data_IF_181625225487
#
_entry.id   IF_181625225487
#
_cell.length_a   1.000
_cell.length_b   1.000
_cell.length_c   1.000
_cell.angle_alpha   90.00
_cell.angle_beta   90.00
_cell.angle_gamma   90.00
#
_symmetry.space_group_name_H-M   'P 1'
#
loop_
_entity.id
_entity.type
_entity.pdbx_description
1 polymer ?
#
# COMPACT_ATOMS: atom_id res chain seq x y z
N UNK A 1 3.40 5.85 3.34
CA UNK A 1 3.85 4.35 3.31
C UNK A 1 4.83 3.96 4.24
N UNK A 2 4.62 2.54 4.18
CA UNK A 2 5.94 1.76 5.47
C UNK A 2 6.98 1.70 4.44
N UNK A 3 8.19 1.74 4.22
CA UNK A 3 9.03 0.91 2.87
C UNK A 3 10.30 1.17 3.43
N UNK A 4 11.41 0.17 3.48
CA UNK A 4 12.35 0.22 3.41
C UNK A 4 13.49 0.71 2.75
N UNK A 5 13.89 2.07 3.40
CA UNK A 5 15.22 2.85 2.65
C UNK A 5 16.05 1.49 1.53
N UNK A 6 16.27 2.44 0.28
CA UNK A 6 17.01 0.97 -0.63
C UNK A 6 18.73 0.76 0.06
N UNK A 7 19.24 -0.75 0.21
CA UNK A 7 19.83 -0.81 1.05
C UNK A 7 20.61 -1.60 0.06
N UNK A 8 22.16 -0.70 -0.64
CA UNK A 8 22.70 -1.03 -2.24
C UNK A 8 23.12 -2.54 -1.88
N UNK A 9 22.94 -3.25 -0.84
CA UNK A 9 22.95 -4.92 -1.34
C UNK A 9 22.06 -5.60 0.10
N UNK A 10 20.85 -5.23 -0.07
CA UNK A 10 20.09 -6.43 0.76
C UNK A 10 18.62 -5.88 -0.44
N UNK A 11 18.05 -6.86 -0.68
CA UNK A 11 16.56 -7.05 -1.45
C UNK A 11 15.96 -5.66 -0.35
N UNK A 12 15.33 -4.95 -1.66
CA UNK A 12 14.32 -3.89 -0.88
C UNK A 12 13.03 -4.51 -0.61
N UNK A 13 12.90 -4.94 0.65
CA UNK A 13 11.48 -5.45 1.21
C UNK A 13 10.27 -4.82 0.68
N UNK A 14 9.04 -5.54 0.98
CA UNK A 14 7.89 -5.38 0.08
C UNK A 14 7.20 -3.70 1.29
N UNK A 15 5.81 -3.95 0.71
CA UNK A 15 5.02 -2.47 1.21
C UNK A 15 4.89 -3.18 2.99
N UNK A 16 5.59 -2.53 3.85
CA UNK A 16 5.10 -2.87 5.06
C UNK A 16 4.04 -2.56 5.98
N UNK A 17 2.94 -1.12 5.28
CA UNK A 17 2.04 -0.35 6.02
C UNK A 17 1.76 0.76 5.28
N UNK A 18 0.82 1.42 5.32
CA UNK A 18 -0.02 2.55 4.56
C UNK A 18 -1.28 2.90 5.56
N UNK A 19 -0.61 4.10 5.73
CA UNK A 19 -1.32 5.56 6.51
C UNK A 19 -2.07 6.16 5.54
N UNK A 20 -3.45 6.04 5.99
CA UNK A 20 -4.26 7.23 5.31
C UNK A 20 -4.85 8.13 6.01
N UNK A 21 -4.60 9.61 5.38
CA UNK A 21 -5.19 10.97 6.37
C UNK A 21 -6.61 11.25 5.74
N UNK A 22 -7.47 10.92 6.37
CA UNK A 22 -8.72 11.70 6.33
C UNK A 22 -9.19 12.99 6.30
N UNK A 23 -10.61 13.48 5.79
CA UNK A 23 -10.93 14.89 5.82
C UNK A 23 -10.80 15.35 7.18
N UNK A 24 -11.48 14.58 8.03
CA UNK A 24 -11.12 14.93 10.10
C UNK A 24 -9.51 14.95 10.35
N UNK A 25 -8.98 15.51 9.21
CA UNK A 25 -7.12 15.20 9.90
C UNK A 25 -6.55 13.73 10.99
N UNK A 26 -8.01 13.10 10.73
CA UNK A 26 -7.28 11.92 11.47
C UNK A 26 -6.66 10.69 10.47
N UNK A 27 -5.28 10.68 11.15
CA UNK A 27 -4.53 9.46 10.71
C UNK A 27 -4.49 8.38 10.50
N UNK A 28 -5.24 7.23 9.97
CA UNK A 28 -5.59 6.27 10.25
C UNK A 28 -4.96 5.05 9.77
N UNK A 29 -4.18 4.05 10.67
CA UNK A 29 -3.76 3.06 9.87
C UNK A 29 -4.44 1.79 10.83
N UNK A 30 -4.20 0.27 10.09
CA UNK A 30 -4.79 -0.90 10.13
C UNK A 30 -3.14 -1.95 10.64
N UNK A 31 -2.87 -3.23 10.16
CA UNK A 31 -1.85 -3.73 10.63
C UNK A 31 -0.48 -3.29 9.96
N UNK A 32 0.41 -3.03 10.48
CA UNK A 32 1.36 -2.61 10.21
C UNK A 32 2.48 -3.75 10.24
N UNK A 33 3.59 -3.41 9.46
CA UNK A 33 5.08 -4.55 9.07
C UNK A 33 6.28 -4.09 10.52
N UNK A 34 6.65 -5.23 11.22
CA UNK A 34 7.64 -4.40 12.28
C UNK A 34 9.21 -3.51 11.41
N UNK A 35 8.82 -3.27 10.00
CA UNK A 35 10.36 -3.15 9.41
C UNK A 35 9.71 -1.74 8.40
N UNK A 36 10.90 -0.98 8.11
CA UNK A 36 10.75 -0.09 7.37
C UNK A 36 10.34 1.54 8.23
N UNK A 37 10.83 2.36 7.06
CA UNK A 37 10.17 3.57 7.73
C UNK A 37 8.78 4.59 6.66
N UNK A 38 8.37 5.40 7.89
CA UNK A 38 7.25 6.15 6.98
C UNK A 38 7.65 7.26 6.23
N UNK A 39 7.16 7.00 4.97
CA UNK A 39 7.40 8.23 3.56
C UNK A 39 6.46 9.56 4.05
N UNK A 40 6.43 10.46 3.82
CA UNK A 40 5.88 11.79 3.59
C UNK A 40 4.41 11.31 2.77
N UNK A 41 3.38 11.78 2.84
CA UNK A 41 2.07 11.94 2.77
C UNK A 41 1.99 12.31 1.75
N UNK A 42 1.65 11.59 0.72
CA UNK A 42 1.20 12.12 -0.46
C UNK A 42 -0.60 12.78 -0.33
N UNK A 43 -0.74 14.02 -1.00
CA UNK A 43 -2.22 14.22 -1.16
C UNK A 43 -2.47 14.94 -1.97
N UNK A 44 -3.73 14.33 -2.52
CA UNK A 44 -4.74 15.13 -3.74
C UNK A 44 -4.88 16.26 -3.14
N UNK A 45 -4.62 17.30 -4.43
CA UNK A 45 -4.50 18.94 -4.86
C UNK A 45 -5.74 19.12 -4.26
N UNK A 46 -6.66 18.63 -4.33
CA UNK A 46 -8.36 19.09 -4.30
C UNK A 46 -8.90 17.83 -3.95
N UNK A 47 -10.06 17.40 -2.84
CA UNK A 47 -10.82 16.54 -3.18
C UNK A 47 -10.32 15.13 -2.01
N UNK A 48 -10.92 14.27 -2.20
CA UNK A 48 -10.62 12.98 -1.34
C UNK A 48 -10.53 11.89 -2.45
N UNK A 49 -9.54 10.30 -2.08
CA UNK A 49 -9.26 9.16 -2.53
C UNK A 49 -10.58 8.53 -2.83
N UNK A 50 -10.54 8.54 -4.17
CA UNK A 50 -12.12 7.66 -5.04
C UNK A 50 -11.30 6.37 -5.08
N UNK A 51 -10.48 5.92 -5.66
CA UNK A 51 -10.00 4.66 -6.09
C UNK A 51 -9.04 4.16 -6.09
N UNK A 52 -8.42 2.84 -5.93
CA UNK A 52 -6.91 2.57 -5.39
C UNK A 52 -6.95 1.12 -6.83
N UNK A 53 -5.28 1.14 -7.24
CA UNK A 53 -4.67 -0.01 -7.80
C UNK A 53 -3.78 -0.78 -6.81
N UNK A 54 -3.08 -1.84 -6.68
CA UNK A 54 -2.16 -2.05 -6.01
C UNK A 54 -1.27 -3.15 -6.72
N UNK A 55 0.21 -2.54 -6.80
CA UNK A 55 1.18 -2.97 -7.74
C UNK A 55 1.81 -4.22 -6.67
N UNK A 56 1.48 -5.63 -7.48
CA UNK A 56 2.34 -6.83 -6.73
C UNK A 56 2.94 -7.42 -7.94
N UNK A 57 3.39 -8.57 -7.55
CA UNK A 57 4.44 -9.71 -8.42
C UNK A 57 3.13 -10.32 -8.99
N UNK A 58 3.38 -11.38 -9.67
CA UNK A 58 2.12 -12.54 -10.49
C UNK A 58 2.78 -13.86 -9.92
N UNK A 59 1.76 -14.17 -8.77
CA UNK A 59 2.36 -15.62 -8.29
C UNK A 59 2.80 -16.31 -9.15
N UNK A 60 3.77 -17.18 -9.56
CA UNK A 60 3.88 -18.29 -10.56
C UNK A 60 3.19 -19.47 -10.37
N UNK A 61 2.10 -19.76 -9.69
CA UNK A 61 1.06 -20.82 -9.40
C UNK A 61 0.32 -19.96 -8.82
N UNK A 62 -1.02 -19.96 -8.80
CA UNK A 62 -2.51 -20.48 -8.18
C UNK A 62 -2.98 -19.92 -7.20
N UNK A 63 -1.83 -18.74 -6.09
CA UNK A 63 -2.17 -18.27 -4.99
C UNK A 63 -2.01 -17.14 -4.79
N UNK A 64 -3.53 -16.55 -4.26
CA UNK A 64 -3.62 -14.76 -3.54
C UNK A 64 -2.53 -14.37 -2.77
N UNK A 65 -1.11 -14.83 -2.85
CA UNK A 65 -0.04 -14.95 -2.14
C UNK A 65 0.77 -14.04 -2.47
N UNK A 66 1.06 -12.99 -3.30
CA UNK A 66 1.92 -12.13 -3.59
C UNK A 66 2.14 -10.63 -2.49
N UNK A 67 3.27 -10.32 -2.34
CA UNK A 67 3.31 -9.15 -1.40
C UNK A 67 3.42 -7.72 -2.56
N UNK A 68 2.52 -6.89 -1.26
CA UNK A 68 2.35 -6.02 -1.88
C UNK A 68 3.74 -4.61 -1.95
N UNK A 69 3.85 -4.18 -3.46
CA UNK A 69 5.06 -3.39 -3.62
C UNK A 69 4.66 -2.18 -3.34
N UNK A 70 3.88 -1.56 -4.34
CA UNK A 70 3.44 -0.44 -4.46
C UNK A 70 1.71 -0.11 -4.75
N UNK A 71 1.45 0.92 -4.02
CA UNK A 71 -0.04 1.31 -4.60
C UNK A 71 -0.29 2.80 -5.24
N UNK A 72 -1.43 2.95 -5.80
CA UNK A 72 -1.86 4.30 -6.51
C UNK A 72 -3.21 4.09 -6.27
N UNK A 73 -3.42 5.73 -5.93
CA UNK A 73 -4.95 6.26 -6.01
C UNK A 73 -5.72 7.46 -7.29
N UNK A 74 -6.58 7.07 -7.44
CA UNK A 74 -7.15 8.34 -8.23
C UNK A 74 -8.18 9.37 -6.93
N UNK A 75 -7.68 10.28 -6.88
CA UNK A 75 -8.53 11.41 -6.53
C UNK A 75 -9.56 12.10 -7.36
N UNK A 76 -10.69 12.44 -6.62
CA UNK A 76 -12.28 12.87 -7.16
C UNK A 76 -12.12 13.97 -8.00
N UNK A 77 -10.74 14.64 -8.14
CA UNK A 77 -10.39 15.91 -9.18
C UNK A 77 -9.97 14.96 -10.67
N UNK A 78 -9.59 13.78 -10.48
CA UNK A 78 -9.08 12.46 -11.71
C UNK A 78 -7.58 13.05 -11.28
N UNK A 79 -7.41 13.09 -10.50
CA UNK A 79 -5.50 13.32 -10.27
C UNK A 79 -5.10 12.09 -9.30
N UNK A 80 -3.68 11.51 -10.09
CA UNK A 80 -2.96 10.48 -9.93
C UNK A 80 -2.07 10.30 -9.23
N UNK A 81 -2.28 9.81 -8.12
CA UNK A 81 -1.44 9.62 -7.01
C UNK A 81 -0.10 8.14 -6.44
N UNK A 82 0.80 8.28 -7.04
CA UNK A 82 1.31 6.91 -6.91
C UNK A 82 2.39 7.19 -5.99
N UNK A 83 2.60 6.01 -5.00
CA UNK A 83 3.12 6.23 -4.02
C UNK A 83 4.78 5.48 -4.74
N UNK A 84 5.65 6.31 -3.10
CA UNK A 84 7.23 6.09 -3.71
C UNK A 84 7.44 4.64 -2.52
N UNK A 85 7.03 3.75 -3.35
CA UNK A 85 6.87 2.48 -2.89
C UNK A 85 7.83 1.34 -4.18
N UNK A 86 8.17 0.09 -3.98
CA UNK A 86 9.06 -0.63 -5.03
C UNK A 86 8.46 -0.51 -6.44
N UNK A 87 9.33 -0.54 -7.25
CA UNK A 87 9.39 -0.24 -8.46
C UNK A 87 8.88 -1.70 -9.17
N UNK A 88 8.79 -2.78 -8.39
CA UNK A 88 8.82 -4.52 -9.21
C UNK A 88 7.25 -4.60 -9.07
N UNK A 89 6.95 -5.34 -10.24
CA UNK A 89 5.70 -6.07 -10.23
C UNK A 89 5.36 -5.31 -11.25
N UNK A 90 3.67 -5.15 -11.30
CA UNK A 90 2.20 -4.66 -11.80
C UNK A 90 1.28 -3.69 -10.73
N UNK A 91 0.65 -2.87 -11.34
CA UNK A 91 -0.31 -2.62 -11.06
C UNK A 91 -1.54 -3.15 -11.36
N UNK A 92 -2.18 -3.65 -10.43
CA UNK A 92 -3.71 -4.83 -10.88
C UNK A 92 -4.75 -3.93 -11.53
N UNK A 93 -5.82 -4.56 -11.47
CA UNK A 93 -6.95 -3.56 -12.08
C UNK A 93 -7.71 -2.40 -10.72
N UNK A 94 -7.77 -1.50 -11.51
CA UNK A 94 -8.53 -0.27 -10.37
C UNK A 94 -9.90 -1.37 -9.77
N UNK A 95 -9.87 -1.00 -8.04
CA UNK A 95 -11.26 -0.94 -7.59
C UNK A 95 -12.55 -0.23 -7.83
N UNK A 96 -13.56 -0.57 -7.17
CA UNK A 96 -14.84 0.22 -7.48
C UNK A 96 -14.75 1.54 -6.94
N UNK A 97 -15.02 2.26 -7.60
CA UNK A 97 -14.92 4.02 -7.64
C UNK A 97 -15.75 4.12 -6.05
N UNK A 98 -15.14 4.43 -4.66
CA UNK A 98 -16.01 5.35 -3.79
C UNK A 98 -14.99 6.47 -2.51
N UNK A 99 -15.72 6.65 -2.01
CA UNK A 99 -15.24 7.95 -0.63
C UNK A 99 -14.31 6.77 0.08
N UNK A 100 -12.96 6.91 -0.26
CA UNK A 100 -11.45 6.12 0.63
C UNK A 100 -11.61 7.14 2.05
N UNK A 101 -12.04 6.15 3.02
CA UNK A 101 -11.33 7.19 4.84
C UNK A 101 -11.27 6.02 5.58
N UNK A 102 -10.99 4.46 5.31
CA UNK A 102 -10.78 3.56 6.12
C UNK A 102 -10.09 2.55 5.36
N UNK A 103 -9.27 1.62 6.40
CA UNK A 103 -8.20 0.67 5.76
C UNK A 103 -8.33 -0.49 6.51
N UNK A 104 -7.99 -1.88 5.79
CA UNK A 104 -8.07 -3.06 6.47
C UNK A 104 -6.89 -3.48 5.76
N UNK A 105 -5.75 -3.90 6.68
CA UNK A 105 -4.37 -4.47 6.00
C UNK A 105 -4.50 -5.44 6.14
N UNK A 106 -3.74 -6.78 5.40
CA UNK A 106 -3.91 -8.02 5.42
C UNK A 106 -1.54 -8.13 5.61
N UNK A 107 -1.52 -8.57 6.97
CA UNK A 107 -0.10 -8.37 6.83
C UNK A 107 0.27 -9.75 7.21
N UNK A 108 1.26 -10.72 6.44
CA UNK A 108 1.74 -11.91 6.92
C UNK A 108 2.57 -11.75 8.13
N UNK A 109 2.47 -12.59 9.25
CA UNK A 109 3.35 -12.79 10.23
C UNK A 109 4.82 -13.34 10.02
N UNK A 110 5.83 -12.93 10.56
CA UNK A 110 6.81 -13.27 10.42
C UNK A 110 7.00 -15.02 10.11
N UNK A 111 7.70 -15.62 9.05
CA UNK A 111 7.81 -17.03 8.60
C UNK A 111 9.13 -17.63 8.81
N UNK A 112 10.14 -17.25 9.62
CA UNK A 112 11.21 -17.43 10.06
C UNK A 112 12.49 -16.39 10.43
N UNK A 113 13.91 -16.83 10.16
CA UNK A 113 14.86 -15.23 10.38
C UNK A 113 15.29 -14.90 9.63
N UNK A 114 14.38 -14.80 8.66
CA UNK A 114 14.39 -13.72 7.37
C UNK A 114 13.19 -13.05 7.28
N UNK A 115 13.37 -12.14 6.71
CA UNK A 115 12.43 -11.03 6.56
C UNK A 115 11.27 -11.42 6.18
N UNK A 116 9.76 -11.47 7.03
CA UNK A 116 8.49 -12.22 6.34
C UNK A 116 7.44 -11.40 6.94
N UNK A 117 7.87 -10.21 7.33
CA UNK A 117 6.43 -9.69 7.48
C UNK A 117 6.23 -8.30 6.41
N UNK A 118 5.02 -8.72 5.18
CA UNK A 118 4.86 -8.48 4.61
C UNK A 118 3.17 -8.02 4.01
N UNK A 119 2.99 -6.19 4.01
CA UNK A 119 1.44 -6.53 3.76
C UNK A 119 1.30 -7.24 1.83
N UNK A 120 0.32 -7.98 2.00
CA UNK A 120 -0.30 -8.61 1.09
C UNK A 120 -1.52 -8.06 0.39
N UNK A 121 -2.56 -7.42 0.83
CA UNK A 121 -3.24 -7.20 0.41
C UNK A 121 -4.27 -5.84 1.47
N UNK A 122 -4.69 -5.09 0.90
CA UNK A 122 -5.35 -4.19 1.64
C UNK A 122 -7.12 -3.57 1.05
N UNK A 123 -8.14 -3.52 2.03
CA UNK A 123 -9.27 -3.38 1.43
C UNK A 123 -9.37 -1.71 2.13
N UNK A 124 -10.02 -1.25 0.85
CA UNK A 124 -10.41 0.37 1.54
C UNK A 124 -12.00 0.23 1.72
N UNK A 125 -12.31 0.91 2.58
CA UNK A 125 -13.89 0.89 2.70
C UNK A 125 -14.43 2.47 2.53
N UNK A 126 -15.49 2.36 1.95
CA UNK A 126 -16.35 3.69 1.33
C UNK A 126 -16.61 4.03 2.57
N UNK A 127 -17.05 5.71 2.78
CA UNK A 127 -17.96 6.11 3.73
C UNK A 127 -18.88 6.82 2.79
#
# INVERSE_FOLDING_TARGET
LQVEPSQFARDDTALNGIHLHCQDDSVIESLVGEWGTWISFQVCYGGWLISFSLRTEKSQGGGDGTAANNIQFICSDATLLVGDGLSWGRFGPWRKSCNICNLWTKVEPPQGRQDDTVLKNVKFCCK
#
